data_IF_927574481058
#
_entry.id   IF_927574481058
#
_cell.length_a   1.000
_cell.length_b   1.000
_cell.length_c   1.000
_cell.angle_alpha   90.00
_cell.angle_beta   90.00
_cell.angle_gamma   90.00
#
_symmetry.space_group_name_H-M   'P 1'
#
loop_
_entity.id
_entity.type
_entity.pdbx_description
1 polymer ?
#
# COMPACT_ATOMS: atom_id res chain seq x y z
N UNK A 1 -4.38 -8.88 15.46
CA UNK A 1 -3.61 -10.11 15.74
C UNK A 1 -3.34 -11.21 15.59
N UNK A 2 -4.69 -11.43 14.59
CA UNK A 2 -4.72 -13.25 14.25
C UNK A 2 -3.87 -13.42 13.11
N UNK A 3 -3.11 -11.75 11.75
CA UNK A 3 -2.47 -11.84 11.16
C UNK A 3 -0.94 -12.13 11.05
N UNK A 4 -0.21 -11.79 12.37
CA UNK A 4 0.75 -11.50 12.84
C UNK A 4 1.42 -13.31 13.09
N UNK A 5 0.65 -14.14 13.84
CA UNK A 5 1.91 -15.61 13.66
C UNK A 5 1.47 -16.23 12.34
N UNK A 6 0.83 -16.32 11.70
CA UNK A 6 0.93 -16.78 10.45
C UNK A 6 1.96 -16.12 9.22
N UNK A 7 1.96 -15.08 9.06
CA UNK A 7 2.75 -14.71 8.06
C UNK A 7 4.64 -14.66 8.78
N UNK A 8 4.33 -14.54 9.99
CA UNK A 8 6.12 -15.26 10.43
C UNK A 8 6.66 -15.94 9.96
N UNK A 9 5.76 -17.39 9.93
CA UNK A 9 6.28 -18.69 9.67
C UNK A 9 6.98 -18.12 8.04
N UNK A 10 6.05 -18.19 7.26
CA UNK A 10 6.43 -17.72 5.71
C UNK A 10 8.06 -16.68 5.32
N UNK A 11 7.68 -15.91 6.43
CA UNK A 11 8.40 -14.87 6.10
C UNK A 11 9.99 -14.78 7.05
N UNK A 12 10.06 -15.58 8.07
CA UNK A 12 11.44 -16.00 8.86
C UNK A 12 11.40 -14.64 9.59
N UNK A 13 10.91 -13.81 10.32
CA UNK A 13 11.12 -12.31 10.32
C UNK A 13 11.13 -12.19 12.07
N UNK A 14 11.30 -11.06 12.33
CA UNK A 14 10.45 -10.41 13.79
C UNK A 14 9.83 -10.00 12.99
N UNK A 15 8.52 -9.50 13.92
CA UNK A 15 7.54 -8.85 13.79
C UNK A 15 7.36 -7.94 15.24
N UNK A 16 7.14 -6.93 15.16
CA UNK A 16 6.51 -5.40 15.82
C UNK A 16 5.07 -5.77 15.56
N UNK A 17 4.14 -5.02 16.76
CA UNK A 17 2.87 -4.97 16.50
C UNK A 17 3.02 -3.57 17.38
N UNK A 18 2.83 -2.38 16.44
CA UNK A 18 2.58 -1.00 17.57
C UNK A 18 1.35 -0.76 17.21
N UNK A 19 1.00 0.20 18.22
CA UNK A 19 -0.33 0.52 18.27
C UNK A 19 -0.67 1.82 18.74
N UNK A 20 -1.63 2.42 18.53
CA UNK A 20 -1.95 3.96 19.52
C UNK A 20 -2.83 3.47 20.52
N UNK A 21 -2.72 4.17 21.27
CA UNK A 21 -3.94 4.35 22.48
C UNK A 21 -4.54 6.12 22.65
N UNK A 22 -5.55 5.38 22.93
CA UNK A 22 -6.42 6.74 22.89
C UNK A 22 -7.60 6.54 24.38
N UNK A 23 -7.43 7.73 25.28
CA UNK A 23 -7.78 7.52 26.47
C UNK A 23 -9.04 9.03 26.40
N UNK A 24 -10.58 8.31 27.30
CA UNK A 24 -10.91 9.58 26.93
C UNK A 24 -10.08 11.05 27.39
N UNK A 25 -9.13 10.95 28.10
CA UNK A 25 -8.74 12.29 29.02
C UNK A 25 -7.53 12.84 27.68
N UNK A 26 -7.78 12.13 26.78
CA UNK A 26 -6.67 12.81 25.30
C UNK A 26 -7.91 13.48 24.15
N UNK A 27 -8.70 13.92 24.58
CA UNK A 27 -10.30 14.44 23.76
C UNK A 27 -10.23 15.76 24.50
N UNK A 28 -10.64 16.54 23.74
CA UNK A 28 -10.99 17.72 23.77
C UNK A 28 -12.37 18.05 24.79
N UNK A 29 -12.86 18.71 25.35
CA UNK A 29 -14.12 18.25 25.69
C UNK A 29 -14.94 18.15 24.99
N UNK A 30 -15.35 19.22 23.81
CA UNK A 30 -16.35 19.14 22.97
C UNK A 30 -15.79 18.22 22.15
N UNK A 31 -14.94 17.61 22.15
CA UNK A 31 -15.05 15.87 20.86
C UNK A 31 -15.39 14.72 21.51
N UNK A 32 -15.54 14.47 23.48
CA UNK A 32 -16.18 13.70 23.97
C UNK A 32 -16.99 12.82 23.58
N UNK A 33 -18.01 13.33 23.50
CA UNK A 33 -19.26 12.65 22.86
C UNK A 33 -19.42 11.48 21.85
N UNK A 34 -18.11 11.72 20.74
CA UNK A 34 -17.60 10.75 19.99
C UNK A 34 -17.15 9.12 20.43
N UNK A 35 -17.03 9.54 21.72
CA UNK A 35 -15.95 7.95 22.13
C UNK A 35 -17.24 6.94 21.98
N UNK A 36 -18.27 6.90 22.47
CA UNK A 36 -19.42 5.94 22.83
C UNK A 36 -20.57 6.49 21.86
N UNK A 37 -20.76 7.13 20.66
CA UNK A 37 -21.58 7.31 19.84
C UNK A 37 -21.87 6.08 18.89
N UNK A 38 -22.38 5.78 18.54
CA UNK A 38 -23.01 4.54 17.71
C UNK A 38 -22.71 5.04 16.21
N UNK A 39 -21.87 5.80 16.24
CA UNK A 39 -20.75 6.27 14.60
C UNK A 39 -19.24 5.68 14.68
N UNK A 40 -19.31 6.15 16.15
CA UNK A 40 -17.76 6.03 16.21
C UNK A 40 -17.35 5.30 18.01
N UNK A 41 -18.03 4.06 18.23
CA UNK A 41 -17.70 3.25 19.39
C UNK A 41 -15.74 3.45 19.16
N UNK A 42 -15.30 3.80 20.27
CA UNK A 42 -13.99 3.24 20.74
C UNK A 42 -13.30 1.80 21.17
N UNK A 43 -14.51 1.53 21.66
CA UNK A 43 -14.27 0.25 22.72
C UNK A 43 -13.46 -0.88 21.89
N UNK A 44 -13.83 -1.26 20.23
CA UNK A 44 -13.15 -2.28 19.34
C UNK A 44 -11.77 -1.62 19.27
N UNK A 45 -11.12 -0.55 19.74
CA UNK A 45 -10.25 0.11 19.25
C UNK A 45 -8.70 -0.38 20.49
N UNK A 46 -9.14 -1.45 21.32
CA UNK A 46 -8.12 -2.30 21.72
C UNK A 46 -6.66 -2.90 20.91
N UNK A 47 -6.04 -2.04 20.77
CA UNK A 47 -4.71 -3.18 20.32
C UNK A 47 -3.68 -3.15 21.01
N UNK A 48 -2.90 -4.28 20.68
CA UNK A 48 -2.08 -4.22 21.68
C UNK A 48 -0.11 -4.02 20.93
N UNK A 49 0.73 -3.83 21.83
CA UNK A 49 2.10 -3.69 21.56
C UNK A 49 2.86 -4.82 21.62
N UNK A 50 3.12 -5.46 20.55
CA UNK A 50 3.77 -6.78 21.20
C UNK A 50 5.50 -7.10 20.00
N UNK A 51 6.19 -7.65 20.20
CA UNK A 51 7.45 -8.21 19.68
C UNK A 51 7.28 -9.47 19.38
N UNK A 52 7.43 -10.36 17.87
CA UNK A 52 6.75 -11.85 17.94
C UNK A 52 8.42 -12.28 17.21
N UNK A 53 8.99 -13.20 17.62
CA UNK A 53 10.49 -13.64 17.34
C UNK A 53 10.00 -14.50 16.07
N UNK A 54 10.80 -15.13 15.01
CA UNK A 54 10.92 -15.75 13.82
C UNK A 54 9.59 -17.15 13.92
N UNK A 55 9.68 -17.82 15.43
CA UNK A 55 8.89 -18.95 15.67
C UNK A 55 7.61 -18.52 16.22
N UNK A 56 7.25 -17.58 16.07
CA UNK A 56 5.78 -17.05 16.23
C UNK A 56 5.52 -16.96 17.79
N UNK A 57 6.58 -16.68 18.46
CA UNK A 57 6.67 -16.77 19.93
C UNK A 57 6.70 -15.12 20.28
N UNK A 58 5.97 -14.74 21.08
CA UNK A 58 5.88 -13.69 21.96
C UNK A 58 7.50 -13.38 22.91
N UNK A 59 8.12 -12.56 22.48
CA UNK A 59 9.29 -12.04 22.99
C UNK A 59 8.97 -11.25 24.21
N UNK A 60 8.59 -10.29 23.61
CA UNK A 60 7.94 -8.97 24.49
C UNK A 60 6.12 -8.23 24.16
N UNK A 61 5.83 -8.46 25.67
CA UNK A 61 4.17 -7.69 25.30
C UNK A 61 3.47 -9.78 25.26
N UNK A 62 2.12 -9.14 24.84
CA UNK A 62 1.85 -8.52 24.50
C UNK A 62 0.66 -7.58 25.65
N UNK A 63 1.28 -5.76 25.81
CA UNK A 63 0.93 -4.78 26.17
C UNK A 63 -0.21 -3.70 25.43
N UNK A 64 -1.39 -4.53 26.45
CA UNK A 64 -2.75 -3.24 26.25
C UNK A 64 -3.42 -2.35 27.51
N UNK A 65 -3.40 -1.46 27.03
CA UNK A 65 -4.17 -0.33 27.35
C UNK A 65 -3.35 0.51 28.28
N UNK A 66 -1.84 0.14 28.20
CA UNK A 66 -0.55 0.72 28.65
C UNK A 66 0.12 1.49 28.09
N UNK A 67 0.26 3.04 28.41
CA UNK A 67 1.69 3.75 27.59
C UNK A 67 2.95 2.99 28.42
N UNK A 68 3.71 2.76 27.59
CA UNK A 68 4.54 1.61 27.76
C UNK A 68 5.20 1.38 26.33
N UNK A 69 6.89 1.38 26.92
CA UNK A 69 7.87 1.17 25.77
C UNK A 69 8.33 -0.81 25.95
N UNK A 70 8.16 -1.07 24.37
CA UNK A 70 8.55 -2.99 24.80
C UNK A 70 9.70 -2.47 23.69
N UNK A 71 10.63 -3.48 24.72
CA UNK A 71 11.61 -3.61 24.25
C UNK A 71 12.09 -5.17 24.53
N UNK A 72 12.89 -5.84 23.59
CA UNK A 72 13.41 -6.96 23.42
C UNK A 72 14.68 -7.39 22.35
N UNK A 73 15.43 -8.52 22.83
CA UNK A 73 16.83 -8.60 22.25
C UNK A 73 16.10 -9.37 21.53
N UNK A 74 16.87 -8.54 19.86
CA UNK A 74 16.49 -9.78 18.16
C UNK A 74 17.49 -10.36 17.80
N UNK A 75 17.78 -11.73 18.04
CA UNK A 75 19.30 -12.10 17.59
C UNK A 75 18.59 -12.60 15.87
N UNK A 76 19.86 -12.50 15.69
CA UNK A 76 20.07 -12.51 13.84
C UNK A 76 20.46 -13.69 13.59
N UNK A 77 20.83 -14.87 14.06
CA UNK A 77 20.62 -16.25 14.05
C UNK A 77 19.92 -17.00 14.13
N UNK A 78 18.28 -16.25 14.77
CA UNK A 78 17.30 -17.05 14.25
C UNK A 78 16.55 -17.11 13.22
N UNK A 79 16.91 -15.57 12.83
CA UNK A 79 16.03 -15.88 11.02
C UNK A 79 16.97 -17.13 10.51
N UNK A 80 18.01 -17.23 10.16
CA UNK A 80 18.80 -18.44 9.95
C UNK A 80 18.28 -19.59 10.55
N UNK A 81 18.44 -20.37 11.52
CA UNK A 81 17.51 -21.06 12.44
C UNK A 81 15.80 -21.48 11.91
N UNK A 82 15.31 -20.57 11.49
CA UNK A 82 13.60 -20.30 11.51
C UNK A 82 14.40 -21.06 9.66
N UNK A 83 14.96 -20.49 8.61
CA UNK A 83 15.16 -20.53 7.45
C UNK A 83 15.47 -21.98 7.50
N UNK A 84 16.27 -22.54 8.49
CA UNK A 84 16.55 -24.27 8.06
C UNK A 84 15.17 -24.65 7.89
N UNK A 85 14.03 -24.59 8.86
CA UNK A 85 12.97 -25.11 9.34
C UNK A 85 12.17 -24.63 7.86
N UNK A 86 11.68 -23.95 8.10
CA UNK A 86 11.16 -23.62 6.12
C UNK A 86 11.87 -22.22 5.72
N UNK A 87 11.86 -22.39 4.66
CA UNK A 87 12.34 -21.40 3.65
C UNK A 87 11.88 -21.55 2.17
N UNK A 88 10.70 -20.70 1.90
CA UNK A 88 9.69 -20.48 0.75
C UNK A 88 10.45 -19.86 -0.37
N UNK A 89 11.44 -18.78 -0.03
CA UNK A 89 12.18 -18.39 -1.35
C UNK A 89 13.46 -18.98 -1.60
N UNK A 90 13.74 -19.90 -0.52
CA UNK A 90 14.97 -20.76 -1.30
C UNK A 90 14.55 -22.24 -1.48
N UNK A 91 14.96 -23.14 -0.68
CA UNK A 91 15.14 -24.41 -0.67
C UNK A 91 13.88 -25.47 -1.23
N UNK A 92 12.41 -24.33 -0.62
CA UNK A 92 11.05 -24.82 -0.96
C UNK A 92 10.30 -24.08 -2.02
N UNK A 93 11.47 -22.95 -2.86
CA UNK A 93 10.94 -22.53 -4.05
C UNK A 93 10.98 -23.39 -5.14
N UNK A 94 9.75 -23.49 -5.96
CA UNK A 94 9.35 -24.07 -7.65
C UNK A 94 9.68 -23.00 -8.36
N UNK A 95 10.28 -22.13 -8.60
CA UNK A 95 10.61 -21.44 -9.53
C UNK A 95 10.15 -22.31 -11.43
N UNK A 96 9.94 -23.43 -11.38
CA UNK A 96 9.50 -23.85 -12.46
C UNK A 96 7.77 -24.35 -12.22
N UNK A 97 7.20 -23.99 -11.15
CA UNK A 97 5.63 -23.71 -11.26
C UNK A 97 5.02 -22.74 -11.00
N UNK A 98 5.82 -21.61 -10.43
CA UNK A 98 5.03 -20.14 -10.41
C UNK A 98 6.85 -19.41 -10.49
N UNK A 99 6.39 -18.39 -10.82
CA UNK A 99 7.28 -17.15 -11.29
C UNK A 99 6.57 -15.79 -10.88
N UNK A 100 6.94 -14.66 -10.51
CA UNK A 100 6.08 -13.72 -9.84
C UNK A 100 7.45 -13.14 -10.84
N UNK A 101 5.89 -12.28 -11.29
CA UNK A 101 6.89 -10.80 -12.40
C UNK A 101 6.46 -9.46 -11.78
N UNK A 102 7.48 -8.74 -11.20
CA UNK A 102 7.72 -7.79 -10.58
C UNK A 102 7.57 -6.36 -11.89
N UNK A 103 6.73 -5.69 -12.32
CA UNK A 103 6.94 -4.64 -12.86
C UNK A 103 7.11 -3.10 -12.24
N UNK A 104 8.07 -2.49 -11.54
CA UNK A 104 8.41 -1.41 -10.31
C UNK A 104 7.83 -0.33 -11.21
N UNK A 105 7.64 -0.10 -12.58
CA UNK A 105 7.59 1.09 -13.04
C UNK A 105 6.11 1.81 -12.60
N UNK A 106 6.27 2.94 -12.89
CA UNK A 106 4.92 4.07 -12.66
C UNK A 106 3.96 3.38 -13.77
N UNK A 107 2.57 2.80 -13.80
CA UNK A 107 1.81 2.00 -14.52
C UNK A 107 0.98 3.67 -14.75
N UNK A 108 1.10 4.30 -15.87
CA UNK A 108 0.40 5.49 -16.19
C UNK A 108 -0.39 4.97 -17.14
N UNK A 109 -1.71 5.32 -16.53
CA UNK A 109 -2.95 4.74 -17.44
C UNK A 109 -3.01 5.58 -18.20
N UNK A 110 -3.32 5.19 -19.81
CA UNK A 110 -3.36 6.12 -20.96
C UNK A 110 -4.63 7.22 -20.68
N UNK A 111 -4.93 7.73 -20.00
CA UNK A 111 -5.75 8.72 -19.74
C UNK A 111 -4.75 9.82 -20.35
N UNK A 112 -4.33 10.08 -21.68
CA UNK A 112 -3.76 10.79 -22.30
C UNK A 112 -4.88 11.78 -22.49
N UNK A 113 -5.22 12.99 -21.87
CA UNK A 113 -5.83 13.96 -22.43
C UNK A 113 -5.35 14.73 -23.58
N UNK A 114 -6.16 15.07 -24.28
CA UNK A 114 -6.13 15.96 -25.58
C UNK A 114 -5.38 17.00 -25.26
N UNK A 115 -5.34 17.83 -24.38
CA UNK A 115 -5.07 18.93 -23.49
C UNK A 115 -3.68 19.34 -23.96
N UNK A 116 -2.71 19.68 -24.74
CA UNK A 116 -1.62 20.59 -24.66
C UNK A 116 -0.29 19.65 -25.32
N UNK A 117 -1.15 18.62 -26.43
CA UNK A 117 0.26 18.26 -26.89
C UNK A 117 0.93 18.92 -27.87
N UNK A 118 1.91 18.98 -27.67
CA UNK A 118 3.23 19.88 -28.48
C UNK A 118 3.48 19.07 -29.85
N UNK A 119 3.47 20.04 -30.43
CA UNK A 119 3.89 19.55 -32.07
C UNK A 119 4.99 18.80 -32.17
N UNK A 120 6.28 18.50 -31.01
CA UNK A 120 6.96 17.56 -30.53
C UNK A 120 6.29 16.11 -30.40
N UNK A 121 5.15 16.05 -29.80
CA UNK A 121 4.13 14.89 -29.02
C UNK A 121 3.71 14.51 -30.12
N UNK A 122 3.66 15.10 -31.18
CA UNK A 122 2.39 14.60 -32.32
C UNK A 122 3.25 14.30 -33.80
N UNK A 123 4.46 14.99 -33.72
CA UNK A 123 5.41 14.37 -34.70
C UNK A 123 5.97 12.73 -34.21
N UNK A 124 6.65 12.62 -33.11
CA UNK A 124 6.55 11.44 -32.19
C UNK A 124 5.55 10.00 -32.59
N UNK A 125 3.77 10.72 -32.30
CA UNK A 125 2.95 9.87 -32.61
C UNK A 125 3.08 9.33 -33.83
N UNK A 126 3.44 10.42 -34.78
CA UNK A 126 2.99 10.35 -36.26
C UNK A 126 4.19 8.95 -36.63
N UNK A 127 5.33 9.42 -36.25
CA UNK A 127 6.26 8.01 -36.58
C UNK A 127 6.26 6.67 -36.22
N UNK A 128 5.46 6.97 -34.70
CA UNK A 128 5.19 5.60 -34.53
C UNK A 128 4.28 4.63 -34.40
N UNK A 129 3.01 5.76 -35.23
CA UNK A 129 2.06 4.77 -35.70
C UNK A 129 2.01 4.66 -36.73
N UNK A 130 2.78 5.32 -37.75
CA UNK A 130 2.82 5.70 -39.22
C UNK A 130 1.86 6.40 -39.99
N UNK A 131 1.30 7.36 -38.90
CA UNK A 131 -0.69 8.13 -39.27
C UNK A 131 0.03 9.23 -40.04
N UNK A 132 0.02 9.95 -41.14
CA UNK A 132 0.96 11.25 -41.17
C UNK A 132 0.29 12.33 -40.42
N UNK A 133 0.99 13.67 -40.03
CA UNK A 133 1.15 14.64 -38.92
C UNK A 133 -0.17 15.14 -39.39
N UNK A 134 -0.96 15.24 -40.78
CA UNK A 134 -2.11 16.44 -40.95
C UNK A 134 -2.92 15.62 -40.76
N UNK A 135 -3.15 14.53 -40.38
CA UNK A 135 -4.35 13.57 -39.81
C UNK A 135 -4.48 13.58 -38.87
N UNK A 136 -3.62 14.14 -37.63
CA UNK A 136 -4.00 13.95 -36.39
C UNK A 136 -3.59 15.24 -35.99
N UNK A 137 -2.93 16.69 -36.44
CA UNK A 137 -3.65 17.98 -36.27
C UNK A 137 -5.54 18.16 -36.68
N UNK A 138 -5.74 17.64 -37.91
CA UNK A 138 -7.00 17.75 -37.90
C UNK A 138 -7.76 17.33 -36.83
N UNK A 139 -7.67 15.66 -36.08
CA UNK A 139 -7.92 15.16 -35.24
C UNK A 139 -8.18 15.85 -33.98
N UNK A 140 -6.71 16.60 -33.63
CA UNK A 140 -6.89 17.09 -32.47
C UNK A 140 -7.38 18.26 -32.48
N UNK A 141 -7.66 19.30 -33.45
CA UNK A 141 -8.82 20.09 -33.51
C UNK A 141 -10.13 19.97 -33.46
N UNK A 142 -10.18 18.76 -33.86
CA UNK A 142 -11.67 18.53 -34.04
C UNK A 142 -12.20 17.87 -32.45
N UNK A 143 -11.35 17.58 -31.87
CA UNK A 143 -11.18 16.94 -30.18
C UNK A 143 -11.24 17.97 -29.34
N UNK A 144 -10.57 19.20 -29.61
CA UNK A 144 -10.18 20.79 -28.83
C UNK A 144 -11.79 21.30 -29.29
N UNK A 145 -12.57 20.92 -30.08
CA UNK A 145 -13.93 21.78 -30.76
C UNK A 145 -15.05 20.69 -30.08
N UNK A 146 -14.71 19.52 -29.47
CA UNK A 146 -15.62 18.77 -29.17
C UNK A 146 -15.61 18.95 -27.21
N UNK A 147 -14.63 19.30 -26.98
CA UNK A 147 -14.24 19.47 -25.45
C UNK A 147 -14.91 21.02 -25.56
N UNK A 148 -14.54 21.79 -25.89
CA UNK A 148 -15.28 23.34 -26.06
C UNK A 148 -16.44 23.22 -25.95
N UNK A 149 -17.10 22.62 -26.69
CA UNK A 149 -18.62 22.73 -26.82
C UNK A 149 -19.24 21.75 -25.22
N UNK A 150 -18.89 20.88 -24.96
CA UNK A 150 -19.27 20.06 -23.99
C UNK A 150 -19.09 20.79 -22.54
N UNK A 151 -18.07 21.67 -22.77
CA UNK A 151 -17.96 22.57 -21.00
C UNK A 151 -18.90 23.73 -21.17
N UNK A 152 -19.06 24.65 -22.68
CA UNK A 152 -20.47 25.37 -22.46
C UNK A 152 -21.82 24.55 -22.51
N UNK A 153 -22.08 23.69 -22.45
CA UNK A 153 -23.01 22.57 -22.74
C UNK A 153 -23.72 22.08 -20.92
N UNK A 154 -22.50 22.49 -20.10
CA UNK A 154 -22.80 21.41 -18.92
C UNK A 154 -22.87 23.02 -17.57
N UNK A 155 -23.15 23.72 -18.20
CA UNK A 155 -23.54 24.96 -17.37
C UNK A 155 -24.54 25.54 -18.14
#
# INVERSE_FOLDING_TARGET
MVTFRTGLFDSASFVISAAGLLREQDFEPEHKHFIDSPEMDFSWAVVGAAIVNPFGEYIAGPVYNEDTIVYADCHANELNAAKVVFDGLGHYSRPDAVKILLHDHEQKSLLRSSRGLSYQDLKNISESTEVPLEKLEKILEKVEERESKLVTSSS
#
